data_IF_511049239492
#
_entry.id   IF_511049239492
#
_cell.length_a   1.000
_cell.length_b   1.000
_cell.length_c   1.000
_cell.angle_alpha   90.00
_cell.angle_beta   90.00
_cell.angle_gamma   90.00
#
_symmetry.space_group_name_H-M   'P 1'
#
loop_
_entity.id
_entity.type
_entity.pdbx_description
1 polymer ?
#
# COMPACT_ATOMS: atom_id res chain seq x y z
N UNK A 1 -40.69 -11.78 39.21
CA UNK A 1 -40.68 -11.60 37.79
C UNK A 1 -39.74 -10.58 38.08
N UNK A 2 -38.69 -10.92 37.30
CA UNK A 2 -38.19 -10.88 35.72
C UNK A 2 -37.80 -9.52 35.17
N UNK A 3 -36.81 -9.22 35.23
CA UNK A 3 -35.84 -8.18 33.79
C UNK A 3 -36.81 -7.97 32.81
N UNK A 4 -36.42 -6.83 32.28
CA UNK A 4 -36.29 -6.42 31.06
C UNK A 4 -34.96 -5.17 30.64
N UNK A 5 -34.21 -5.11 30.40
CA UNK A 5 -33.27 -4.13 30.14
C UNK A 5 -33.79 -3.49 28.60
N UNK A 6 -33.85 -2.05 28.70
CA UNK A 6 -34.02 -1.29 27.51
C UNK A 6 -32.37 -2.11 26.30
N UNK A 7 -33.48 -2.72 25.83
CA UNK A 7 -32.39 -2.97 24.41
C UNK A 7 -33.20 -1.94 23.95
N UNK A 8 -32.14 -1.16 22.76
CA UNK A 8 -32.41 -0.50 21.31
C UNK A 8 -32.19 1.33 21.57
N UNK A 9 -30.42 1.74 21.82
CA UNK A 9 -29.94 2.62 20.89
C UNK A 9 -28.85 2.46 20.09
N UNK A 10 -28.78 1.10 19.30
CA UNK A 10 -27.64 0.58 18.48
C UNK A 10 -27.96 1.11 17.13
N UNK A 11 -28.82 2.26 16.96
CA UNK A 11 -29.42 3.04 15.29
C UNK A 11 -28.87 4.21 15.32
N UNK A 12 -28.26 5.05 15.54
CA UNK A 12 -27.44 6.50 15.34
C UNK A 12 -26.82 6.25 14.15
N UNK A 13 -27.59 6.00 13.24
CA UNK A 13 -26.40 5.46 12.01
C UNK A 13 -25.40 6.75 11.32
N UNK A 14 -24.54 5.74 10.41
CA UNK A 14 -22.86 6.00 10.08
C UNK A 14 -22.89 7.82 10.41
N UNK A 15 -23.85 8.22 9.39
CA UNK A 15 -24.11 9.75 8.69
C UNK A 15 -24.11 10.50 10.14
N UNK A 16 -24.93 10.21 11.15
CA UNK A 16 -25.11 11.40 12.43
C UNK A 16 -23.27 11.44 13.18
N UNK A 17 -22.77 10.55 13.06
CA UNK A 17 -21.16 10.22 13.42
C UNK A 17 -20.11 10.84 12.60
N UNK A 18 -20.78 11.24 11.13
CA UNK A 18 -20.07 12.17 10.14
C UNK A 18 -20.29 13.18 10.50
N UNK A 19 -21.58 13.80 10.55
CA UNK A 19 -21.70 15.23 11.08
C UNK A 19 -21.29 15.86 12.53
N UNK A 20 -21.18 14.67 12.98
CA UNK A 20 -20.42 15.26 14.61
C UNK A 20 -19.00 15.15 14.52
N UNK A 21 -18.66 14.27 13.68
CA UNK A 21 -16.74 14.35 13.41
C UNK A 21 -16.83 15.91 12.77
N UNK A 22 -17.43 16.06 11.87
CA UNK A 22 -17.59 17.70 10.91
C UNK A 22 -17.52 18.51 11.83
N UNK A 23 -18.47 18.55 13.27
CA UNK A 23 -18.42 19.88 13.92
C UNK A 23 -17.54 19.81 14.86
N UNK A 24 -17.21 18.70 15.40
CA UNK A 24 -15.89 18.58 16.39
C UNK A 24 -14.47 18.99 15.58
N UNK A 25 -14.28 18.54 14.01
CA UNK A 25 -13.09 19.04 13.10
C UNK A 25 -13.17 20.46 13.25
N UNK A 26 -14.21 21.61 13.31
CA UNK A 26 -14.36 22.49 13.04
C UNK A 26 -14.64 23.29 14.39
N UNK A 27 -14.58 22.74 15.24
CA UNK A 27 -14.16 23.65 16.61
C UNK A 27 -12.70 23.41 16.93
N UNK A 28 -12.40 21.75 16.51
CA UNK A 28 -10.79 21.69 16.64
C UNK A 28 -9.77 22.23 16.08
N UNK A 29 -10.23 23.22 14.80
CA UNK A 29 -9.00 23.45 14.03
C UNK A 29 -8.32 25.17 14.35
N UNK A 30 -8.90 25.20 14.91
CA UNK A 30 -8.37 26.32 15.93
C UNK A 30 -7.78 26.48 17.27
N UNK A 31 -7.47 25.40 18.00
CA UNK A 31 -7.21 25.08 19.33
C UNK A 31 -5.80 24.95 19.06
N UNK A 32 -5.33 24.59 18.35
CA UNK A 32 -3.60 24.49 17.95
C UNK A 32 -3.19 25.58 17.30
N UNK A 33 -3.42 26.45 17.03
CA UNK A 33 -2.83 28.01 15.83
C UNK A 33 -2.59 27.45 14.49
N UNK A 34 -2.62 26.14 13.99
CA UNK A 34 -2.00 25.54 13.01
C UNK A 34 -2.54 25.66 11.73
N UNK A 35 -4.09 26.01 11.68
CA UNK A 35 -4.23 25.80 10.53
C UNK A 35 -4.30 24.39 9.28
N UNK A 36 -4.81 23.67 9.92
CA UNK A 36 -4.27 22.45 9.44
C UNK A 36 -6.12 21.50 8.79
N UNK A 37 -7.44 22.53 9.54
CA UNK A 37 -8.42 21.80 9.12
C UNK A 37 -8.86 22.30 7.86
N UNK A 38 -9.44 21.58 7.05
CA UNK A 38 -10.13 21.81 5.71
C UNK A 38 -11.15 20.97 5.39
N UNK A 39 -12.19 21.89 4.61
CA UNK A 39 -13.36 21.32 4.07
C UNK A 39 -13.54 21.34 2.85
N UNK A 40 -13.33 20.29 1.98
CA UNK A 40 -13.42 19.56 0.69
C UNK A 40 -14.91 19.97 0.21
N UNK A 41 -15.24 20.36 -0.74
CA UNK A 41 -16.49 20.16 -1.86
C UNK A 41 -16.17 19.56 -2.70
N UNK A 42 -17.34 18.60 -3.03
CA UNK A 42 -16.94 17.99 -4.42
C UNK A 42 -18.42 18.47 -4.76
N UNK A 43 -18.05 19.43 -5.82
CA UNK A 43 -20.05 19.80 -6.06
C UNK A 43 -20.66 18.46 -6.89
N UNK A 44 -21.63 18.72 -7.17
CA UNK A 44 -22.45 17.50 -8.11
C UNK A 44 -21.95 17.79 -9.19
N UNK A 45 -21.91 17.28 -10.19
CA UNK A 45 -21.32 17.73 -11.44
C UNK A 45 -23.15 17.47 -12.71
N UNK A 46 -22.90 18.50 -12.60
CA UNK A 46 -24.73 18.58 -13.92
C UNK A 46 -24.49 17.17 -14.78
N UNK A 47 -25.92 16.60 -15.27
CA UNK A 47 -25.83 15.30 -15.56
C UNK A 47 -25.33 15.71 -17.22
N UNK A 48 -24.03 14.89 -17.74
CA UNK A 48 -23.20 15.20 -19.05
C UNK A 48 -24.90 13.92 -19.38
N UNK A 49 -24.98 14.11 -20.90
CA UNK A 49 -25.45 12.72 -21.25
C UNK A 49 -24.57 11.85 -21.78
N UNK A 50 -24.34 10.79 -20.48
CA UNK A 50 -24.58 9.09 -20.74
C UNK A 50 -24.22 8.59 -19.61
N UNK A 51 -24.53 7.32 -19.46
CA UNK A 51 -25.70 6.27 -18.18
C UNK A 51 -24.68 6.26 -16.89
N UNK A 52 -24.85 5.83 -16.32
CA UNK A 52 -24.50 5.29 -14.94
C UNK A 52 -23.54 5.52 -14.09
N UNK A 53 -23.62 6.81 -13.37
CA UNK A 53 -22.93 6.85 -12.23
C UNK A 53 -23.27 7.96 -11.02
N UNK A 54 -24.46 7.76 -10.44
CA UNK A 54 -24.87 8.63 -9.41
C UNK A 54 -23.81 9.24 -8.35
N UNK A 55 -22.67 9.94 -9.16
CA UNK A 55 -22.19 10.79 -8.18
C UNK A 55 -23.15 12.05 -8.01
N UNK A 56 -23.35 11.37 -6.12
CA UNK A 56 -23.52 12.39 -5.33
C UNK A 56 -22.31 13.51 -5.09
N UNK A 57 -23.11 14.59 -4.83
CA UNK A 57 -21.90 15.61 -4.00
C UNK A 57 -21.48 15.50 -2.80
N UNK A 58 -20.38 15.63 -2.83
CA UNK A 58 -19.60 15.19 -0.94
C UNK A 58 -18.82 16.51 -0.47
N UNK A 59 -19.54 16.23 0.81
CA UNK A 59 -18.51 17.72 1.81
C UNK A 59 -17.83 16.61 2.28
N UNK A 60 -16.47 16.88 2.48
CA UNK A 60 -15.90 16.05 3.75
C UNK A 60 -14.95 16.98 4.51
N UNK A 61 -14.63 16.77 5.87
CA UNK A 61 -13.76 17.30 6.49
C UNK A 61 -12.33 17.18 6.63
N UNK A 62 -11.35 17.01 6.30
CA UNK A 62 -9.58 16.90 6.71
C UNK A 62 -9.25 17.50 7.28
N UNK A 63 -8.03 16.69 7.71
CA UNK A 63 -7.27 17.03 9.02
C UNK A 63 -5.59 17.31 8.03
N UNK A 64 -5.13 17.84 8.11
CA UNK A 64 -3.75 17.59 7.00
C UNK A 64 -2.49 17.38 8.11
N UNK A 65 -2.78 17.62 9.07
CA UNK A 65 -1.75 16.58 10.14
C UNK A 65 -2.44 15.50 11.29
N UNK A 66 -3.01 14.79 10.76
CA UNK A 66 -3.34 13.59 11.77
C UNK A 66 -2.58 13.22 12.16
N UNK A 67 -1.28 13.08 12.37
CA UNK A 67 -0.58 12.98 13.37
C UNK A 67 -0.42 13.25 14.79
N UNK A 68 -1.00 14.53 14.77
CA UNK A 68 -1.94 15.29 15.98
C UNK A 68 -2.76 14.25 16.56
N UNK A 69 -4.06 13.92 15.93
CA UNK A 69 -5.06 13.45 16.38
C UNK A 69 -5.80 11.92 16.31
N UNK A 70 -4.74 11.21 17.29
CA UNK A 70 -5.03 9.98 17.61
C UNK A 70 -6.49 9.59 18.24
N UNK A 71 -6.98 9.00 18.02
CA UNK A 71 -8.62 8.65 19.07
C UNK A 71 -7.89 7.50 19.89
N UNK A 72 -7.60 7.76 21.34
CA UNK A 72 -8.04 7.48 22.18
C UNK A 72 -8.55 6.49 22.73
N UNK A 73 -9.17 5.39 22.22
CA UNK A 73 -10.55 4.24 22.69
C UNK A 73 -10.80 4.76 24.09
N UNK A 74 -12.19 5.85 24.38
CA UNK A 74 -12.19 5.68 25.47
C UNK A 74 -12.95 4.20 26.23
N UNK A 75 -12.42 3.69 27.74
CA UNK A 75 -13.24 3.18 28.54
C UNK A 75 -14.27 3.86 29.20
N UNK A 76 -14.27 4.72 29.25
CA UNK A 76 -15.28 4.97 29.74
C UNK A 76 -16.06 6.33 29.36
N UNK A 77 -17.58 6.92 29.49
CA UNK A 77 -18.14 7.54 28.72
C UNK A 77 -17.78 9.04 28.20
N UNK A 78 -16.70 9.65 28.25
CA UNK A 78 -15.68 10.94 28.10
C UNK A 78 -14.93 10.27 27.14
N UNK A 79 -15.12 11.30 25.76
CA UNK A 79 -14.36 10.85 24.90
C UNK A 79 -13.09 12.04 24.61
N UNK A 80 -12.21 11.82 25.46
CA UNK A 80 -10.53 12.62 25.55
C UNK A 80 -10.10 11.97 24.65
N UNK A 81 -10.01 13.15 23.40
CA UNK A 81 -9.42 13.10 22.39
C UNK A 81 -7.83 13.58 23.17
N UNK A 82 -6.87 12.79 23.05
CA UNK A 82 -5.72 13.08 23.48
C UNK A 82 -4.66 13.48 21.93
N UNK A 83 -4.59 14.54 22.18
CA UNK A 83 -3.16 14.73 20.65
C UNK A 83 -1.89 13.78 20.74
N UNK A 84 -1.91 13.48 19.75
CA UNK A 84 -0.20 12.37 20.15
C UNK A 84 0.70 12.78 20.65
N UNK A 85 0.68 14.21 20.16
CA UNK A 85 1.20 15.26 20.54
C UNK A 85 1.79 15.08 22.58
N UNK A 86 0.06 15.10 22.78
CA UNK A 86 0.48 15.30 24.48
C UNK A 86 0.29 13.96 24.59
N UNK A 87 0.17 12.78 24.29
CA UNK A 87 0.78 11.83 24.69
C UNK A 87 2.19 11.46 24.70
N UNK A 88 3.01 11.89 23.56
CA UNK A 88 4.00 12.28 23.32
C UNK A 88 5.08 13.17 24.44
N UNK A 89 3.98 13.74 25.04
CA UNK A 89 4.13 15.14 26.07
C UNK A 89 4.28 14.54 27.29
N UNK A 90 2.86 13.99 27.96
CA UNK A 90 2.90 13.38 28.88
C UNK A 90 3.24 11.86 29.64
N UNK A 91 3.18 11.50 28.29
CA UNK A 91 3.90 9.65 28.80
C UNK A 91 5.50 10.06 28.89
N UNK A 92 5.64 8.83 29.95
CA UNK A 92 7.03 8.78 30.63
C UNK A 92 8.04 8.41 29.16
N UNK A 93 7.66 7.57 28.49
CA UNK A 93 8.04 6.80 26.85
C UNK A 93 7.09 6.65 26.21
N UNK A 94 7.29 6.87 25.03
CA UNK A 94 6.23 6.11 23.78
C UNK A 94 7.30 5.29 22.88
N UNK A 95 6.74 4.12 22.73
CA UNK A 95 7.00 3.06 21.48
C UNK A 95 6.13 3.01 20.61
N UNK A 96 7.06 3.29 19.23
CA UNK A 96 6.15 2.76 18.06
C UNK A 96 6.88 1.93 17.12
N UNK A 97 5.95 0.81 17.19
CA UNK A 97 6.31 -0.74 16.10
C UNK A 97 5.69 -0.84 14.62
N UNK A 98 6.52 -0.89 14.25
CA UNK A 98 5.70 -1.51 12.82
C UNK A 98 6.73 -2.28 11.82
N UNK A 99 5.80 -3.00 11.23
CA UNK A 99 6.81 -3.69 10.21
C UNK A 99 7.48 -3.05 9.20
N UNK A 100 6.61 -1.79 8.20
CA UNK A 100 6.46 -0.91 6.98
C UNK A 100 6.47 0.28 7.62
N UNK A 101 6.58 0.93 8.96
CA UNK A 101 6.85 2.43 9.33
C UNK A 101 7.78 3.08 8.57
N UNK A 102 8.68 2.25 7.59
CA UNK A 102 9.93 3.40 7.29
C UNK A 102 9.37 3.67 5.68
N UNK A 103 9.67 5.17 5.52
CA UNK A 103 10.65 5.95 6.34
C UNK A 103 9.39 6.96 7.82
N UNK A 104 10.71 7.35 8.92
CA UNK A 104 9.76 7.86 9.70
C UNK A 104 9.74 8.90 9.89
N UNK A 105 10.51 10.17 8.80
CA UNK A 105 10.33 11.50 8.75
C UNK A 105 9.75 11.83 8.91
N UNK A 106 8.05 11.65 8.80
CA UNK A 106 7.05 12.59 9.08
C UNK A 106 6.50 12.46 10.17
N UNK A 107 7.04 11.25 11.75
CA UNK A 107 6.68 11.26 12.74
C UNK A 107 7.46 12.00 13.13
N UNK A 108 8.60 12.23 12.94
CA UNK A 108 9.75 13.04 13.48
C UNK A 108 9.42 14.15 13.56
N UNK A 109 9.15 15.10 12.19
CA UNK A 109 8.61 16.35 11.59
C UNK A 109 7.09 16.76 12.00
N UNK A 110 6.36 15.90 12.20
CA UNK A 110 4.89 16.59 12.56
C UNK A 110 4.94 15.93 13.58
N UNK A 111 5.28 14.99 14.61
CA UNK A 111 4.74 14.63 16.19
C UNK A 111 5.73 14.93 17.19
N UNK A 112 7.19 14.11 16.75
CA UNK A 112 8.27 14.54 17.80
C UNK A 112 8.29 15.98 17.95
N UNK A 113 8.85 16.58 17.26
CA UNK A 113 9.52 17.67 17.09
C UNK A 113 8.95 18.62 17.33
N UNK A 114 7.46 18.66 17.03
CA UNK A 114 6.32 19.73 18.05
C UNK A 114 5.91 19.33 19.04
N UNK A 115 6.24 18.38 20.02
CA UNK A 115 6.28 17.83 20.70
C UNK A 115 7.31 18.23 21.92
N UNK A 116 8.44 19.00 21.49
CA UNK A 116 9.08 19.61 21.87
C UNK A 116 10.62 18.63 22.44
N UNK A 117 10.64 17.03 21.32
CA UNK A 117 11.57 16.08 21.57
C UNK A 117 12.29 16.69 20.47
N UNK A 118 13.97 16.85 20.53
CA UNK A 118 14.99 16.83 19.86
C UNK A 118 15.24 15.62 19.19
N UNK A 119 16.30 15.19 18.83
CA UNK A 119 16.67 13.85 18.28
C UNK A 119 17.45 13.09 19.09
N UNK A 120 17.85 14.06 20.04
CA UNK A 120 18.60 12.85 20.88
C UNK A 120 17.46 12.19 22.01
N UNK A 121 15.89 12.50 22.10
CA UNK A 121 15.43 12.31 22.88
C UNK A 121 14.51 11.00 21.89
N UNK A 122 14.74 10.66 20.70
CA UNK A 122 14.13 9.84 19.65
C UNK A 122 15.42 8.89 19.04
N UNK A 123 14.89 7.71 19.54
CA UNK A 123 15.50 6.89 19.26
C UNK A 123 14.96 5.61 18.18
N UNK A 124 15.43 5.61 17.11
CA UNK A 124 15.44 4.83 15.77
C UNK A 124 16.22 3.61 15.89
N UNK A 125 15.24 2.04 16.11
CA UNK A 125 15.81 0.73 15.79
C UNK A 125 15.43 0.19 14.90
N UNK A 126 16.14 -0.88 14.11
CA UNK A 126 15.48 -1.24 13.07
C UNK A 126 16.16 -3.33 13.33
N UNK A 127 14.98 -4.17 13.46
CA UNK A 127 15.61 -5.15 13.62
C UNK A 127 16.06 -5.27 11.95
N UNK A 128 16.94 -6.48 12.00
CA UNK A 128 16.89 -7.11 10.50
C UNK A 128 15.46 -8.13 10.45
N UNK A 129 15.14 -8.75 9.02
CA UNK A 129 13.93 -9.34 8.62
C UNK A 129 14.56 -11.23 9.36
N UNK A 130 13.63 -11.65 9.74
CA UNK A 130 13.55 -13.40 10.02
C UNK A 130 14.04 -14.18 8.96
N UNK A 131 14.18 -13.41 7.36
CA UNK A 131 14.52 -14.25 6.54
C UNK A 131 16.26 -13.60 6.11
N UNK A 132 16.95 -14.32 5.60
CA UNK A 132 18.10 -13.98 4.53
C UNK A 132 17.87 -13.61 3.17
N UNK A 133 17.56 -12.22 3.41
CA UNK A 133 17.08 -11.71 2.26
C UNK A 133 17.89 -11.91 0.84
N UNK A 134 19.22 -12.45 0.88
CA UNK A 134 20.50 -12.67 -0.26
C UNK A 134 19.70 -13.66 -0.68
N UNK A 135 18.95 -14.93 -0.06
CA UNK A 135 19.10 -16.27 -0.49
C UNK A 135 17.61 -16.39 -0.48
N UNK A 136 16.14 -15.72 0.22
CA UNK A 136 15.02 -16.09 0.21
C UNK A 136 14.32 -15.09 -0.36
N UNK A 137 14.96 -14.23 -1.05
CA UNK A 137 14.55 -12.95 -1.86
C UNK A 137 15.34 -12.84 -3.20
N UNK A 138 14.55 -12.64 -4.31
CA UNK A 138 15.17 -12.15 -5.45
C UNK A 138 14.28 -11.17 -6.06
N UNK A 139 14.81 -9.67 -6.05
CA UNK A 139 14.51 -8.88 -6.55
C UNK A 139 15.18 -7.83 -7.95
N UNK A 140 14.18 -8.06 -8.93
CA UNK A 140 14.36 -7.81 -10.09
C UNK A 140 14.13 -5.95 -10.76
N UNK A 141 15.21 -5.08 -10.61
CA UNK A 141 14.54 -4.36 -11.27
C UNK A 141 14.43 -3.95 -13.09
N UNK A 142 13.36 -3.17 -13.62
CA UNK A 142 13.66 -3.02 -15.07
C UNK A 142 13.57 -1.33 -15.61
N UNK A 143 14.21 -1.21 -16.30
CA UNK A 143 14.12 0.09 -16.83
C UNK A 143 12.96 0.37 -17.65
N UNK A 144 12.29 -0.64 -18.27
CA UNK A 144 11.57 -0.47 -19.71
C UNK A 144 9.99 -0.65 -19.48
N UNK A 145 9.18 0.62 -19.24
CA UNK A 145 8.14 0.48 -18.99
C UNK A 145 7.15 0.30 -20.28
N UNK A 146 6.14 0.06 -20.70
CA UNK A 146 5.07 -0.25 -22.17
C UNK A 146 5.98 0.79 -23.31
N UNK A 147 6.63 -0.16 -23.87
CA UNK A 147 6.94 0.00 -25.38
C UNK A 147 8.65 -0.84 -25.35
N UNK A 148 8.57 -1.55 -25.70
CA UNK A 148 9.64 -3.02 -26.48
C UNK A 148 10.29 -3.96 -25.95
N UNK A 149 9.77 -4.41 -24.89
CA UNK A 149 9.60 -5.21 -24.10
C UNK A 149 8.21 -5.94 -24.07
N UNK A 150 7.57 -7.40 -25.03
CA UNK A 150 6.59 -8.27 -24.90
C UNK A 150 6.88 -8.61 -23.52
N UNK A 151 5.66 -8.46 -22.35
CA UNK A 151 6.40 -9.38 -21.08
C UNK A 151 5.67 -10.66 -21.34
N UNK A 152 6.82 -11.77 -21.55
CA UNK A 152 6.99 -12.88 -22.19
C UNK A 152 6.76 -13.75 -21.00
N UNK A 153 5.44 -13.46 -19.95
CA UNK A 153 5.23 -14.62 -18.61
C UNK A 153 4.59 -16.24 -19.99
N UNK A 154 5.05 -16.16 -20.76
CA UNK A 154 4.93 -17.78 -21.59
C UNK A 154 6.41 -18.36 -21.60
N UNK A 155 7.04 -18.25 -19.98
CA UNK A 155 8.03 -18.91 -20.12
C UNK A 155 7.87 -20.38 -20.07
N UNK A 156 8.04 -20.98 -21.20
CA UNK A 156 7.58 -22.00 -21.82
C UNK A 156 7.31 -23.34 -21.32
N UNK A 157 8.34 -23.69 -19.89
CA UNK A 157 8.08 -24.97 -19.79
C UNK A 157 8.35 -25.02 -18.23
N UNK A 158 8.49 -24.48 -17.33
CA UNK A 158 9.80 -24.82 -15.75
C UNK A 158 9.16 -23.74 -14.82
N UNK A 159 8.80 -22.39 -14.70
CA UNK A 159 8.80 -21.38 -13.87
C UNK A 159 7.50 -21.13 -13.70
N UNK A 160 6.22 -21.88 -13.98
CA UNK A 160 4.86 -21.80 -13.96
C UNK A 160 3.82 -21.97 -13.24
N UNK A 161 4.81 -23.39 -12.42
CA UNK A 161 4.58 -24.14 -11.70
C UNK A 161 4.17 -24.28 -10.32
N UNK A 162 5.07 -22.43 -10.56
CA UNK A 162 5.15 -21.86 -8.81
C UNK A 162 3.94 -21.51 -8.59
N UNK A 163 3.89 -21.57 -7.53
CA UNK A 163 2.18 -20.99 -6.77
C UNK A 163 1.27 -19.99 -7.50
N UNK A 164 1.30 -18.87 -6.93
CA UNK A 164 0.46 -17.29 -7.12
C UNK A 164 1.54 -16.77 -7.20
N UNK A 165 1.08 -15.60 -8.78
CA UNK A 165 1.92 -14.49 -8.98
C UNK A 165 0.84 -13.41 -8.51
N UNK A 166 0.97 -12.08 -7.79
CA UNK A 166 0.39 -10.91 -7.76
C UNK A 166 0.84 -10.16 -8.18
N UNK A 167 0.64 -9.41 -9.26
CA UNK A 167 0.89 -7.79 -9.78
C UNK A 167 0.07 -7.05 -9.48
N UNK A 168 0.59 -5.69 -8.74
CA UNK A 168 0.22 -4.94 -8.34
C UNK A 168 0.23 -3.31 -9.10
N UNK A 169 -0.63 -2.94 -9.30
CA UNK A 169 -1.12 -1.55 -10.62
C UNK A 169 -0.97 -0.20 -9.28
N UNK A 170 -0.82 0.71 -9.73
CA UNK A 170 -1.03 1.69 -9.33
C UNK A 170 -2.25 2.38 -9.07
N UNK A 171 -3.36 1.75 -10.17
CA UNK A 171 -4.80 2.58 -9.66
C UNK A 171 -5.88 1.56 -10.51
N UNK A 172 -6.56 1.28 -10.43
CA UNK A 172 -7.81 0.64 -11.01
C UNK A 172 -7.63 1.16 -12.85
N UNK A 173 -7.65 2.34 -12.96
CA UNK A 173 -7.80 2.80 -14.26
C UNK A 173 -6.65 2.34 -14.86
N UNK A 174 -5.69 2.54 -14.47
CA UNK A 174 -4.11 1.99 -14.88
C UNK A 174 -4.52 0.53 -15.56
N UNK A 175 -4.82 -0.14 -14.24
CA UNK A 175 -4.89 -1.30 -14.51
C UNK A 175 -5.83 -1.80 -15.81
N UNK A 176 -7.25 -1.05 -15.90
CA UNK A 176 -8.03 -0.99 -16.93
C UNK A 176 -7.59 -0.86 -18.48
N UNK A 177 -6.70 0.05 -18.16
CA UNK A 177 -5.97 0.28 -19.54
C UNK A 177 -5.10 -0.87 -19.90
N UNK A 178 -4.32 -1.11 -19.16
CA UNK A 178 -3.44 -2.24 -19.17
C UNK A 178 -3.95 -3.66 -19.67
N UNK A 179 -5.07 -4.07 -18.84
CA UNK A 179 -5.82 -5.14 -19.22
C UNK A 179 -6.49 -5.58 -20.62
N UNK A 180 -6.74 -4.16 -20.54
CA UNK A 180 -7.65 -4.05 -22.49
C UNK A 180 -6.42 -3.90 -23.38
N UNK A 181 -5.46 -3.35 -22.99
CA UNK A 181 -4.26 -3.91 -24.39
C UNK A 181 -3.63 -5.19 -24.05
N UNK A 182 -4.03 -5.83 -22.61
CA UNK A 182 -3.75 -7.40 -23.03
C UNK A 182 -4.41 -8.12 -23.45
N UNK A 183 -6.26 -7.57 -23.79
CA UNK A 183 -6.90 -8.62 -24.46
C UNK A 183 -7.06 -8.25 -25.94
N UNK A 184 -6.55 -6.72 -26.29
CA UNK A 184 -6.58 -7.02 -27.65
C UNK A 184 -4.80 -6.65 -28.49
N UNK A 185 -3.97 -7.59 -27.85
CA UNK A 185 -2.74 -8.07 -28.24
C UNK A 185 -2.67 -9.46 -28.22
N UNK A 186 -3.93 -9.93 -27.97
CA UNK A 186 -3.70 -11.74 -27.59
C UNK A 186 -2.99 -12.02 -26.59
N UNK A 187 -2.25 -11.41 -25.62
CA UNK A 187 -1.43 -11.57 -24.78
C UNK A 187 -2.21 -12.17 -23.48
N UNK A 188 -3.40 -12.02 -22.59
CA UNK A 188 -4.46 -12.34 -21.74
C UNK A 188 -4.56 -13.84 -22.20
N UNK A 189 -4.76 -14.06 -23.63
CA UNK A 189 -5.50 -15.56 -23.63
C UNK A 189 -3.97 -16.58 -23.95
N UNK A 190 -2.93 -16.13 -24.30
CA UNK A 190 -1.80 -16.48 -24.08
C UNK A 190 -1.73 -16.82 -22.31
N UNK A 191 -1.83 -16.10 -21.49
CA UNK A 191 -1.47 -15.72 -19.89
C UNK A 191 -2.43 -17.12 -19.64
N UNK A 192 -3.39 -16.74 -20.05
CA UNK A 192 -4.91 -18.36 -19.92
C UNK A 192 -4.16 -19.21 -19.72
N UNK A 193 -3.65 -19.89 -21.19
CA UNK A 193 -2.94 -21.01 -21.93
C UNK A 193 -2.00 -21.31 -20.40
N UNK A 194 -1.14 -20.40 -19.37
CA UNK A 194 -0.06 -20.65 -18.66
C UNK A 194 -0.72 -20.84 -17.23
N UNK A 195 -1.46 -19.68 -17.08
CA UNK A 195 -2.03 -19.83 -15.57
C UNK A 195 -3.28 -19.43 -15.52
N UNK A 196 -3.96 -19.82 -14.47
CA UNK A 196 -6.08 -19.03 -14.07
C UNK A 196 -4.95 -17.50 -13.80
N UNK A 197 -5.79 -16.42 -14.44
CA UNK A 197 -6.02 -14.59 -14.19
C UNK A 197 -6.87 -14.12 -14.06
N UNK A 198 -6.98 -14.06 -12.22
CA UNK A 198 -7.66 -12.79 -11.97
C UNK A 198 -7.75 -11.46 -11.64
N UNK A 199 -8.58 -10.94 -11.61
CA UNK A 199 -8.85 -9.54 -11.54
C UNK A 199 -9.26 -8.52 -10.40
N UNK A 200 -8.77 -7.69 -9.38
CA UNK A 200 -8.99 -7.40 -8.32
C UNK A 200 -10.28 -6.56 -8.78
N UNK A 201 -11.62 -6.73 -8.49
CA UNK A 201 -12.99 -6.16 -8.73
C UNK A 201 -12.63 -4.51 -7.71
N UNK A 202 -13.19 -3.80 -8.40
CA UNK A 202 -13.78 -2.30 -7.67
C UNK A 202 -14.37 -2.25 -6.44
N UNK A 203 -15.71 -3.28 -6.49
CA UNK A 203 -16.56 -3.36 -5.34
C UNK A 203 -16.03 -4.54 -4.60
N UNK A 204 -16.27 -4.38 -3.47
CA UNK A 204 -16.08 -5.27 -2.21
C UNK A 204 -17.15 -6.42 -2.19
N UNK A 205 -17.87 -6.47 -3.06
CA UNK A 205 -18.89 -7.28 -2.90
C UNK A 205 -18.70 -9.05 -3.65
N UNK A 206 -18.09 -8.48 -5.18
CA UNK A 206 -17.22 -10.12 -5.28
C UNK A 206 -15.97 -10.23 -5.04
N UNK A 207 -15.31 -9.81 -4.32
CA UNK A 207 -13.86 -9.87 -3.61
C UNK A 207 -13.54 -10.76 -2.72
N UNK A 208 -14.49 -11.65 -2.14
CA UNK A 208 -14.62 -12.56 -1.41
C UNK A 208 -14.26 -13.83 -2.65
N UNK A 209 -15.57 -13.92 -3.17
CA UNK A 209 -15.31 -14.78 -4.10
C UNK A 209 -14.15 -15.21 -4.99
N UNK A 210 -13.57 -13.95 -5.58
CA UNK A 210 -12.94 -13.90 -6.81
C UNK A 210 -11.26 -14.57 -5.66
N UNK A 211 -11.26 -13.97 -4.61
CA UNK A 211 -9.98 -14.53 -3.64
C UNK A 211 -10.16 -16.26 -3.22
N UNK A 212 -11.67 -16.48 -3.01
CA UNK A 212 -11.96 -18.19 -2.79
C UNK A 212 -10.84 -18.91 -3.73
N UNK A 213 -11.68 -18.18 -5.77
CA UNK A 213 -11.12 -18.97 -6.39
C UNK A 213 -9.48 -18.70 -6.89
N UNK A 214 -9.16 -17.60 -6.45
CA UNK A 214 -7.88 -17.48 -6.63
C UNK A 214 -6.76 -18.43 -5.82
N UNK A 215 -7.40 -18.56 -4.63
CA UNK A 215 -6.40 -19.55 -3.59
C UNK A 215 -6.52 -21.06 -3.97
N UNK A 216 -7.85 -21.70 -4.43
CA UNK A 216 -8.40 -22.99 -5.11
C UNK A 216 -7.34 -22.99 -6.15
N UNK A 217 -7.10 -22.29 -7.19
CA UNK A 217 -6.20 -22.06 -8.50
C UNK A 217 -5.10 -22.17 -8.17
N UNK A 218 -4.49 -21.51 -6.73
CA UNK A 218 -2.98 -21.72 -6.70
C UNK A 218 -2.69 -23.09 -6.61
N UNK A 219 -3.69 -23.90 -5.80
CA UNK A 219 -2.88 -25.09 -5.32
C UNK A 219 -3.12 -26.38 -6.46
N UNK A 220 -3.42 -25.53 -7.53
CA UNK A 220 -3.17 -26.67 -9.07
C UNK A 220 -2.33 -26.58 -9.40
N UNK A 221 -1.82 -27.71 -10.47
CA UNK A 221 -0.32 -27.86 -11.23
C UNK A 221 0.14 -26.22 -11.67
N UNK A 222 -0.78 -25.72 -11.97
CA UNK A 222 -0.04 -24.73 -13.00
C UNK A 222 -0.41 -23.01 -11.98
N UNK A 223 -1.14 -23.01 -10.56
CA UNK A 223 -1.24 -22.10 -10.28
C UNK A 223 -2.21 -20.93 -10.32
N UNK A 224 -1.47 -19.97 -10.19
CA UNK A 224 -2.68 -18.59 -10.30
C UNK A 224 -1.74 -17.25 -10.54
N UNK A 225 -2.25 -16.19 -11.40
CA UNK A 225 -2.12 -14.84 -10.86
C UNK A 225 -2.99 -14.13 -10.72
N UNK A 226 -3.01 -12.95 -10.02
CA UNK A 226 -3.97 -11.83 -9.75
C UNK A 226 -3.61 -10.50 -10.13
N UNK A 227 -3.97 -9.45 -10.24
CA UNK A 227 -4.04 -8.83 -11.02
C UNK A 227 -5.05 -7.56 -9.76
N UNK A 228 -3.74 -6.76 -8.78
CA UNK A 228 -4.42 -5.79 -8.11
C UNK A 228 -4.31 -4.70 -8.49
N UNK A 229 -4.55 -3.66 -7.23
CA UNK A 229 -3.96 -2.13 -7.04
C UNK A 229 -3.41 -2.20 -5.71
N UNK A 230 -2.39 -1.31 -5.35
CA UNK A 230 -1.89 -1.01 -4.34
C UNK A 230 -2.77 -0.04 -3.50
N UNK A 231 -2.48 0.00 -2.24
CA UNK A 231 -4.13 0.61 -1.33
C UNK A 231 -5.17 0.21 -1.93
N UNK A 232 -5.17 -0.81 -2.64
CA UNK A 232 -6.91 -1.56 -3.23
C UNK A 232 -7.10 -2.39 -1.85
N UNK A 233 -8.50 -2.92 -1.90
CA UNK A 233 -9.03 -3.70 -0.67
C UNK A 233 -8.16 -5.14 -0.56
N UNK A 234 -8.03 -5.86 -1.71
CA UNK A 234 -7.07 -7.29 -1.74
C UNK A 234 -5.71 -6.90 -1.54
N UNK A 235 -4.60 -5.43 -1.37
CA UNK A 235 -3.49 -5.05 -1.15
C UNK A 235 -3.63 -5.03 0.51
N UNK A 236 -4.54 -4.22 1.19
CA UNK A 236 -4.77 -3.97 2.41
C UNK A 236 -5.10 -5.08 3.83
N UNK A 237 -6.11 -5.56 2.99
CA UNK A 237 -6.60 -6.78 3.73
C UNK A 237 -5.92 -8.46 3.63
N UNK A 238 -5.42 -8.40 2.53
CA UNK A 238 -5.82 -10.03 2.30
C UNK A 238 -3.94 -10.27 2.50
N UNK A 239 -3.53 -11.48 3.13
CA UNK A 239 -2.22 -11.80 3.28
C UNK A 239 -1.81 -12.98 2.51
N UNK A 240 -1.18 -12.71 1.21
CA UNK A 240 -0.50 -14.31 0.36
C UNK A 240 0.86 -14.53 1.15
N UNK A 241 0.43 -15.67 1.97
CA UNK A 241 1.54 -16.84 2.51
C UNK A 241 1.43 -17.76 0.89
N UNK A 242 3.00 -17.87 1.40
CA UNK A 242 3.79 -18.84 0.88
C UNK A 242 3.75 -19.32 -0.87
N UNK A 243 2.52 -19.97 -1.07
CA UNK A 243 2.49 -20.53 -2.61
C UNK A 243 1.14 -19.48 -3.03
N UNK A 244 0.70 -18.69 -1.80
CA UNK A 244 -0.33 -17.60 -2.44
C UNK A 244 0.31 -16.61 -3.43
N UNK A 245 1.94 -16.18 -3.38
CA UNK A 245 2.24 -15.21 -4.16
C UNK A 245 4.09 -15.69 -3.87
N UNK A 246 4.78 -16.71 -4.66
CA UNK A 246 5.71 -16.69 -4.89
C UNK A 246 6.44 -15.61 -5.30
N UNK A 247 5.49 -14.90 -6.74
CA UNK A 247 6.23 -14.12 -6.92
C UNK A 247 5.06 -12.80 -7.31
N UNK A 248 5.84 -11.39 -6.73
CA UNK A 248 5.24 -10.39 -6.85
C UNK A 248 5.55 -9.68 -7.67
N UNK A 249 5.03 -8.91 -8.48
CA UNK A 249 4.98 -7.67 -9.44
C UNK A 249 4.70 -6.18 -9.85
N UNK A 250 5.49 -5.61 -9.41
CA UNK A 250 5.40 -4.52 -8.96
C UNK A 250 5.23 -3.56 -9.88
N UNK A 251 4.25 -2.86 -10.83
CA UNK A 251 4.33 -1.94 -11.79
C UNK A 251 4.28 -0.60 -11.51
N UNK A 252 4.81 0.40 -12.20
CA UNK A 252 5.09 1.45 -11.47
C UNK A 252 5.44 1.91 -10.05
N UNK A 253 5.67 3.29 -9.88
CA UNK A 253 5.26 3.66 -8.70
C UNK A 253 3.70 4.21 -8.45
N UNK A 254 3.16 3.74 -7.41
CA UNK A 254 1.97 4.33 -6.83
C UNK A 254 1.81 5.61 -5.69
N UNK A 255 2.37 6.56 -6.61
CA UNK A 255 2.65 8.11 -6.35
C UNK A 255 0.43 8.18 -6.25
N UNK A 256 0.27 9.19 -5.00
CA UNK A 256 -0.77 9.87 -4.97
C UNK A 256 -1.16 10.48 -5.87
N UNK A 257 -2.47 11.09 -6.00
CA UNK A 257 -2.96 11.84 -7.16
C UNK A 257 -2.88 12.93 -6.58
N UNK A 258 -2.21 14.03 -6.39
CA UNK A 258 -1.28 15.34 -6.46
C UNK A 258 -2.15 16.47 -6.47
N UNK A 259 -3.20 15.96 -8.25
CA UNK A 259 -4.02 17.11 -8.09
C UNK A 259 -5.62 17.01 -7.49
N UNK A 260 -5.60 16.19 -6.76
CA UNK A 260 -6.49 15.85 -5.55
C UNK A 260 -7.12 17.59 -4.89
N UNK A 261 -7.72 18.15 -4.28
CA UNK A 261 -7.91 18.84 -3.43
C UNK A 261 -7.52 18.58 -1.93
N UNK A 262 -7.63 17.73 -1.47
CA UNK A 262 -6.74 17.36 -0.30
C UNK A 262 -5.33 17.17 -0.49
N UNK A 263 -4.89 16.87 -1.90
CA UNK A 263 -3.28 16.38 -1.56
C UNK A 263 -3.05 17.98 -1.83
N UNK A 264 -3.63 18.75 -2.65
CA UNK A 264 -2.80 20.46 -2.99
C UNK A 264 -2.75 20.88 -1.88
N UNK A 265 -3.95 20.80 -0.94
CA UNK A 265 -3.73 21.35 0.48
C UNK A 265 -2.86 20.74 1.48
N UNK A 266 -2.95 19.62 1.30
CA UNK A 266 -2.24 19.05 2.11
C UNK A 266 0.02 19.22 2.11
N UNK A 267 0.14 19.17 0.55
CA UNK A 267 1.47 19.78 0.52
C UNK A 267 1.54 20.85 0.68
N UNK A 268 0.75 22.03 0.51
CA UNK A 268 0.92 23.20 0.67
C UNK A 268 1.07 23.99 2.25
N UNK A 269 0.31 22.53 2.66
CA UNK A 269 0.48 22.85 4.23
C UNK A 269 1.78 22.27 4.80
N UNK A 270 2.24 21.16 4.37
CA UNK A 270 3.64 20.83 5.20
C UNK A 270 5.11 21.50 4.08
N UNK A 271 4.48 22.02 3.26
CA UNK A 271 6.00 23.16 2.28
C UNK A 271 6.48 24.22 3.09
N UNK A 272 4.95 24.65 3.92
CA UNK A 272 4.83 25.97 4.80
C UNK A 272 5.41 25.61 6.18
N UNK A 273 4.98 24.68 6.49
CA UNK A 273 4.86 24.35 8.36
C UNK A 273 6.25 23.59 8.38
N UNK A 274 6.31 22.62 7.46
CA UNK A 274 7.86 21.87 7.79
C UNK A 274 8.74 21.61 6.90
N UNK A 275 9.05 22.82 5.90
CA UNK A 275 9.56 22.46 4.24
C UNK A 275 10.66 23.65 4.76
N UNK A 276 11.49 23.46 3.78
CA UNK A 276 12.89 24.46 3.62
C UNK A 276 12.41 23.34 1.93
N UNK A 277 11.41 23.83 1.22
CA UNK A 277 11.18 23.56 -0.26
C UNK A 277 11.21 22.28 -0.25
N UNK A 278 11.24 21.55 0.29
CA UNK A 278 11.12 19.44 -0.48
C UNK A 278 10.13 18.76 0.46
N UNK A 279 9.33 19.33 1.49
CA UNK A 279 8.53 18.68 2.66
C UNK A 279 7.45 17.81 1.09
N UNK A 280 7.05 18.42 1.00
CA UNK A 280 5.73 17.78 -0.12
C UNK A 280 6.15 16.63 -1.21
N UNK A 281 7.31 16.75 -1.77
CA UNK A 281 8.38 16.02 -2.42
C UNK A 281 8.33 14.40 -1.79
N UNK A 282 8.81 15.07 -0.38
CA UNK A 282 9.31 13.82 0.36
C UNK A 282 8.33 12.80 0.61
N UNK A 283 6.95 13.47 1.20
CA UNK A 283 5.68 13.06 1.88
C UNK A 283 5.09 12.13 0.58
N UNK A 284 5.18 12.63 -0.73
CA UNK A 284 4.51 11.96 -1.78
C UNK A 284 5.65 10.32 -1.95
N UNK A 285 7.20 10.97 -1.65
CA UNK A 285 7.88 9.84 -2.29
C UNK A 285 7.62 8.69 -0.38
N UNK A 286 7.19 8.98 0.32
CA UNK A 286 7.59 8.43 0.92
C UNK A 286 6.12 7.10 1.39
N UNK A 287 4.88 8.56 1.11
CA UNK A 287 3.75 7.29 0.19
C UNK A 287 3.56 6.17 0.00
N UNK A 288 4.18 6.61 -1.43
CA UNK A 288 4.61 5.78 -2.65
C UNK A 288 5.50 4.66 -1.95
N UNK A 289 6.59 4.38 -0.99
CA UNK A 289 7.26 4.01 -0.68
C UNK A 289 6.81 2.88 0.33
N UNK A 290 6.40 3.16 1.16
CA UNK A 290 5.26 2.26 2.23
C UNK A 290 4.62 1.76 1.53
N UNK A 291 3.90 2.19 0.30
CA UNK A 291 3.00 1.02 -0.16
C UNK A 291 3.45 -0.09 -1.41
N UNK A 292 4.46 0.15 -1.59
CA UNK A 292 5.79 -1.11 -2.51
C UNK A 292 6.31 -1.22 -1.09
N UNK A 293 6.61 -0.59 0.14
CA UNK A 293 7.59 -1.82 0.99
C UNK A 293 6.42 -2.97 1.64
N UNK A 294 4.77 -2.51 1.75
CA UNK A 294 3.65 -3.09 1.99
C UNK A 294 3.58 -4.23 1.19
N UNK A 295 3.36 -4.26 0.01
CA UNK A 295 3.64 -4.95 -1.50
C UNK A 295 4.45 -6.43 -1.23
N UNK A 296 5.54 -5.82 -0.80
CA UNK A 296 7.04 -6.19 -0.86
C UNK A 296 6.75 -7.71 0.97
N UNK A 297 6.38 -6.83 1.59
CA UNK A 297 6.55 -7.63 2.59
C UNK A 297 5.04 -8.78 2.70
N UNK A 298 4.45 -8.20 2.12
CA UNK A 298 2.79 -9.01 1.95
C UNK A 298 3.50 -10.73 1.66
N UNK A 299 4.87 -10.57 0.88
CA UNK A 299 4.83 -11.96 -0.01
C UNK A 299 5.52 -13.01 1.46
N UNK A 300 6.38 -12.38 2.15
CA UNK A 300 7.31 -12.87 2.94
C UNK A 300 6.96 -12.87 4.34
N UNK A 301 6.71 -13.87 4.90
CA UNK A 301 5.93 -14.16 6.15
C UNK A 301 6.72 -14.82 7.19
N UNK A 302 7.13 -15.77 7.14
CA UNK A 302 8.01 -16.34 8.17
C UNK A 302 9.43 -16.64 8.12
N UNK A 303 10.36 -17.19 8.77
CA UNK A 303 11.87 -17.50 9.01
C UNK A 303 12.02 -18.31 7.60
N UNK A 304 11.50 -19.44 6.90
CA UNK A 304 11.46 -20.38 5.90
C UNK A 304 10.76 -19.46 4.71
N UNK A 305 10.35 -18.41 4.22
CA UNK A 305 8.99 -17.81 3.33
C UNK A 305 10.60 -17.84 1.91
N UNK A 306 9.82 -17.75 0.64
CA UNK A 306 10.60 -16.88 -0.17
C UNK A 306 9.91 -16.81 -1.33
N UNK A 307 10.00 -15.42 -2.16
CA UNK A 307 9.48 -15.33 -2.95
C UNK A 307 10.71 -14.12 -4.10
N UNK A 308 9.77 -14.12 -5.62
CA UNK A 308 10.63 -13.44 -6.35
C UNK A 308 10.02 -11.88 -6.24
N UNK A 309 10.49 -10.37 -6.23
CA UNK A 309 10.05 -9.62 -6.40
C UNK A 309 10.17 -8.75 -7.83
N UNK A 310 9.58 -8.60 -8.85
CA UNK A 310 9.82 -7.95 -10.57
C UNK A 310 9.22 -6.06 -9.98
N UNK A 311 10.15 -5.25 -10.02
CA UNK A 311 9.84 -3.49 -9.57
C UNK A 311 10.21 -3.35 -11.35
N UNK A 312 8.85 -2.93 -11.58
CA UNK A 312 8.71 -2.44 -12.88
C UNK A 312 8.24 -1.35 -12.90
N UNK A 313 9.59 -0.31 -13.08
CA UNK A 313 9.85 1.13 -13.19
C UNK A 313 11.27 1.12 -13.28
N UNK A 314 12.01 2.21 -14.05
CA UNK A 314 13.18 2.62 -14.32
C UNK A 314 13.85 3.48 -12.67
N UNK A 315 12.89 3.74 -11.98
CA UNK A 315 12.52 4.80 -11.30
C UNK A 315 13.30 3.86 -10.45
N UNK A 316 12.92 3.30 -10.04
CA UNK A 316 13.66 2.07 -8.27
C UNK A 316 15.13 1.80 -8.86
N UNK A 317 15.72 1.84 -10.30
CA UNK A 317 17.08 1.68 -10.36
C UNK A 317 17.82 3.32 -10.59
N UNK A 318 17.27 4.29 -10.67
CA UNK A 318 18.05 5.49 -11.07
C UNK A 318 18.04 6.42 -10.04
N UNK A 319 16.91 7.00 -9.03
CA UNK A 319 16.45 7.71 -7.85
C UNK A 319 17.07 6.59 -6.96
N UNK A 320 18.43 7.03 -6.43
CA UNK A 320 19.16 6.81 -5.38
C UNK A 320 17.82 7.07 -4.11
N UNK A 321 17.14 7.68 -3.75
CA UNK A 321 15.90 8.31 -3.01
C UNK A 321 15.40 7.26 -2.92
N UNK A 322 14.28 6.89 -3.73
CA UNK A 322 13.53 5.98 -3.59
C UNK A 322 14.26 4.98 -3.09
N UNK A 323 16.02 4.50 -3.69
CA UNK A 323 16.66 3.25 -2.84
C UNK A 323 16.73 3.48 -1.29
N UNK A 324 16.82 4.70 -0.95
CA UNK A 324 16.78 4.77 0.76
C UNK A 324 15.76 4.65 1.12
N UNK A 325 14.62 4.52 0.38
CA UNK A 325 13.30 4.26 1.10
C UNK A 325 12.56 2.76 1.21
N UNK A 326 13.59 1.80 0.67
CA UNK A 326 13.74 0.53 1.28
C UNK A 326 14.10 0.27 2.24
N UNK A 327 13.50 -0.71 2.74
CA UNK A 327 13.87 -1.44 4.06
C UNK A 327 14.82 -2.06 4.40
N UNK A 328 15.88 -1.72 5.17
CA UNK A 328 17.73 -1.88 5.04
C UNK A 328 18.08 -3.48 5.03
N UNK A 329 16.71 -4.21 5.45
CA UNK A 329 17.27 -5.66 5.11
C UNK A 329 16.88 -5.81 3.51
N UNK A 330 16.38 -5.12 2.67
CA UNK A 330 16.47 -5.52 1.38
C UNK A 330 17.10 -4.44 0.81
N UNK A 331 17.51 -3.53 0.85
CA UNK A 331 18.75 -2.37 -0.15
C UNK A 331 19.36 -2.81 -1.18
N UNK A 332 20.23 -3.83 -0.25
CA UNK A 332 21.14 -4.39 -1.53
C UNK A 332 21.04 -5.57 -2.06
N UNK A 333 19.46 -5.86 -2.52
CA UNK A 333 19.04 -7.31 -2.94
C UNK A 333 18.69 -7.19 -4.40
N UNK A 334 18.09 -5.32 -4.66
CA UNK A 334 17.41 -4.83 -6.02
C UNK A 334 18.98 -5.18 -7.15
N UNK A 335 18.77 -6.01 -7.99
CA UNK A 335 19.61 -6.21 -9.26
C UNK A 335 18.74 -5.95 -10.49
N UNK A 336 19.33 -5.13 -11.48
CA UNK A 336 19.00 -5.27 -12.91
C UNK A 336 18.73 -6.63 -13.51
N UNK A 337 17.55 -6.50 -14.03
CA UNK A 337 16.87 -7.73 -14.75
C UNK A 337 17.84 -7.92 -15.66
N UNK A 338 18.10 -9.45 -16.21
CA UNK A 338 19.42 -9.89 -17.13
C UNK A 338 18.52 -9.25 -18.57
N UNK A 339 19.13 -9.12 -19.24
CA UNK A 339 19.12 -8.52 -21.20
C UNK A 339 18.30 -9.92 -21.68
N UNK A 340 18.75 -10.84 -20.96
CA UNK A 340 18.66 -12.35 -21.93
C UNK A 340 18.23 -13.16 -21.32
N UNK A 341 16.44 -13.71 -22.41
CA UNK A 341 15.21 -14.30 -21.34
C UNK A 341 16.35 -15.61 -20.94
N UNK A 342 17.08 -16.30 -21.20
CA UNK A 342 17.50 -17.13 -20.72
C UNK A 342 18.59 -17.27 -19.60
N UNK A 343 19.18 -16.33 -19.37
CA UNK A 343 19.52 -16.16 -17.95
C UNK A 343 19.09 -15.88 -17.04
N UNK A 344 17.96 -15.31 -17.37
CA UNK A 344 16.70 -15.09 -16.26
C UNK A 344 16.06 -15.72 -15.83
N UNK A 345 15.81 -17.04 -16.77
CA UNK A 345 15.34 -18.10 -17.01
C UNK A 345 15.61 -19.18 -16.09
N UNK A 346 17.43 -19.67 -15.84
CA UNK A 346 18.17 -19.93 -15.25
C UNK A 346 17.82 -19.68 -13.60
N UNK A 347 18.18 -18.15 -13.66
CA UNK A 347 18.58 -17.79 -12.04
C UNK A 347 16.99 -18.20 -11.79
N UNK A 348 15.57 -18.03 -12.07
CA UNK A 348 14.77 -17.95 -11.37
C UNK A 348 14.81 -19.46 -11.18
N UNK A 349 14.98 -20.54 -11.88
CA UNK A 349 15.09 -21.74 -12.14
C UNK A 349 16.10 -22.40 -10.29
N UNK A 350 17.18 -21.93 -10.53
CA UNK A 350 17.98 -22.25 -9.63
C UNK A 350 17.51 -21.52 -8.19
N UNK A 351 16.99 -20.20 -8.46
CA UNK A 351 16.24 -19.82 -6.86
C UNK A 351 15.40 -20.94 -6.44
N UNK A 352 14.29 -21.04 -7.19
CA UNK A 352 13.66 -21.82 -6.76
C UNK A 352 13.29 -22.95 -6.14
N UNK A 353 14.39 -23.83 -6.83
CA UNK A 353 14.88 -25.36 -6.57
C UNK A 353 15.53 -24.89 -4.99
N UNK A 354 16.54 -24.00 -4.85
CA UNK A 354 17.51 -23.93 -3.58
C UNK A 354 16.57 -23.63 -2.36
N UNK A 355 15.44 -23.05 -2.84
CA UNK A 355 14.49 -22.06 -1.38
C UNK A 355 13.27 -23.41 -1.38
N UNK A 356 12.96 -24.20 -2.27
CA UNK A 356 12.21 -25.31 -2.54
C UNK A 356 12.39 -26.58 -1.47
N UNK A 357 14.02 -27.03 -1.45
CA UNK A 357 14.91 -27.94 -0.99
C UNK A 357 14.95 -27.86 0.69
N UNK A 358 15.35 -26.89 0.38
CA UNK A 358 15.85 -26.05 2.33
C UNK A 358 14.15 -25.76 3.05
N UNK A 359 12.87 -25.90 2.76
CA UNK A 359 12.18 -25.64 3.21
C UNK A 359 11.44 -26.99 3.16
N UNK A 360 11.63 -27.94 2.62
CA UNK A 360 11.30 -29.71 3.15
C UNK A 360 12.59 -29.51 4.34
#
# INVERSE_FOLDING_TARGET
MTTQPLENQQSAGTCLFSVLNFLEALVNSDRGGDDDGRVIVTPKCAPSVTISDSSSGSLRFVILNPGRYLHAMPVFIFIYFAFLIDVVKQARSVILVGGTMKPFDEFIDQIFLPAGKVDTDVSIFSCGHVINAKSQLAIYTTSVSFNNTTWDFTFKNSIFSIGGVAVFFPSFDYLAVVWNCWKSSGLFARLQTVKTVFREPRTATALTEIMQAYMTAVSKKRGACIACVIGGKLSEGINFNDDLARAVVIIGLPYPNVYSAFMKEKLNFLEKHFGNRSGGQRFCEALCMRSVNQAIGRSIRHAKDYAVVFLVDQRFTTNRRLHLLLPSWIQDVPKPLPSQKDALKQELVEFFQRNSTATR
#
